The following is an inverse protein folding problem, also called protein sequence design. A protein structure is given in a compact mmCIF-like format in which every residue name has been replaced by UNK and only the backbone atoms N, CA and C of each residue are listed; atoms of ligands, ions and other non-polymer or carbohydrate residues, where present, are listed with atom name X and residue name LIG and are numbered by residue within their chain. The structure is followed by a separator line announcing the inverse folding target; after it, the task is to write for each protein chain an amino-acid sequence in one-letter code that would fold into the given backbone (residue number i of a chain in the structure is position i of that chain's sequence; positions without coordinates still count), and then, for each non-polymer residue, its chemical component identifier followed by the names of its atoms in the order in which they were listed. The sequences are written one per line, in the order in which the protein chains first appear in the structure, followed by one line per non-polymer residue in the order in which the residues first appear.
data_IF_101213086149
#
_entry.id   IF_101213086149
#
_cell.length_a   1.000
_cell.length_b   1.000
_cell.length_c   1.000
_cell.angle_alpha   90.00
_cell.angle_beta   90.00
_cell.angle_gamma   90.00
#
_symmetry.space_group_name_H-M   'P 1'
#
loop_
_entity.id
_entity.type
_entity.pdbx_description
1 polymer ?
#
# COMPACT_ATOMS: atom_id res chain seq x y z
N UNK A 1 -14.78 0.18 -7.55
CA UNK A 1 -14.66 1.90 -7.75
C UNK A 1 -16.02 2.24 -8.34
N UNK A 2 -16.91 1.83 -9.14
CA UNK A 2 -18.11 2.36 -9.14
C UNK A 2 -19.02 2.30 -8.54
N UNK A 3 -18.93 1.90 -6.86
CA UNK A 3 -20.06 1.63 -6.47
C UNK A 3 -19.70 2.89 -5.31
N UNK A 4 -18.03 3.11 -5.31
CA UNK A 4 -17.63 4.62 -4.61
C UNK A 4 -17.97 5.85 -4.91
N UNK A 5 -17.66 5.65 -6.37
CA UNK A 5 -18.18 6.61 -6.92
C UNK A 5 -19.42 7.19 -7.01
N UNK A 6 -20.47 5.91 -7.58
CA UNK A 6 -21.84 6.44 -7.29
C UNK A 6 -22.54 6.77 -5.63
N UNK A 7 -21.40 6.74 -4.34
CA UNK A 7 -21.84 6.68 -2.79
C UNK A 7 -21.26 8.68 -2.68
N UNK A 8 -20.07 8.67 -3.37
CA UNK A 8 -19.05 9.88 -3.03
C UNK A 8 -19.37 11.18 -3.52
N UNK A 9 -19.19 12.41 -3.07
CA UNK A 9 -19.59 13.59 -3.44
C UNK A 9 -18.88 14.11 -4.82
N UNK A 10 -17.29 13.49 -4.22
CA UNK A 10 -16.20 13.44 -5.22
C UNK A 10 -14.78 12.09 -5.21
N UNK A 11 -14.39 12.10 -5.77
CA UNK A 11 -13.10 11.04 -6.03
C UNK A 11 -12.11 11.65 -5.83
N UNK A 12 -11.10 11.90 -5.74
CA UNK A 12 -9.31 12.01 -6.03
C UNK A 12 -8.71 10.40 -6.14
N UNK A 13 -8.49 10.23 -7.71
CA UNK A 13 -7.60 8.73 -8.09
C UNK A 13 -6.54 9.59 -7.93
N UNK A 14 -5.17 8.76 -7.23
CA UNK A 14 -3.32 9.30 -7.29
C UNK A 14 -3.02 7.55 -7.72
N UNK A 15 -2.11 7.73 -8.52
CA UNK A 15 -1.34 7.08 -9.30
C UNK A 15 -0.25 7.63 -10.22
N UNK A 16 0.87 7.15 -10.12
CA UNK A 16 1.92 7.47 -11.17
C UNK A 16 2.10 7.27 -12.29
N UNK A 17 1.18 6.28 -12.67
CA UNK A 17 1.00 5.70 -13.94
C UNK A 17 -0.66 7.08 -14.53
N UNK A 18 -0.24 7.67 -15.28
CA UNK A 18 -1.35 8.86 -15.72
C UNK A 18 -2.59 7.87 -16.74
N UNK A 19 -1.84 6.83 -17.72
CA UNK A 19 -2.33 5.84 -17.91
C UNK A 19 -3.72 4.53 -17.48
N UNK A 20 -3.31 4.67 -16.25
CA UNK A 20 -3.92 3.44 -15.30
C UNK A 20 -5.14 4.47 -14.83
N UNK A 21 -5.12 5.58 -14.79
CA UNK A 21 -6.12 6.18 -14.27
C UNK A 21 -6.74 6.06 -15.28
N UNK A 22 -6.52 6.96 -16.93
CA UNK A 22 -7.53 7.54 -17.84
C UNK A 22 -8.36 5.79 -17.69
N UNK A 23 -7.74 4.76 -18.06
CA UNK A 23 -8.05 3.21 -18.21
C UNK A 23 -9.47 3.25 -16.50
N UNK A 24 -9.02 3.27 -15.45
CA UNK A 24 -10.00 3.68 -14.54
C UNK A 24 -11.18 4.26 -14.91
N UNK A 25 -10.74 5.95 -15.40
CA UNK A 25 -11.65 6.50 -15.51
C UNK A 25 -13.24 5.88 -16.61
N UNK A 26 -12.20 5.52 -17.52
CA UNK A 26 -12.78 5.29 -18.65
C UNK A 26 -14.05 4.12 -18.17
N UNK A 27 -13.64 3.47 -17.30
CA UNK A 27 -14.77 2.70 -17.00
C UNK A 27 -15.85 3.03 -15.86
N UNK A 28 -15.94 3.90 -15.92
CA UNK A 28 -16.66 5.10 -15.26
C UNK A 28 -17.60 5.28 -16.02
N UNK A 29 -18.71 5.16 -15.62
CA UNK A 29 -19.74 5.90 -16.49
C UNK A 29 -21.07 6.91 -15.60
N UNK A 30 -21.27 7.84 -16.31
CA UNK A 30 -22.82 8.33 -15.53
C UNK A 30 -21.97 9.60 -14.62
N UNK A 31 -22.98 9.53 -13.87
CA UNK A 31 -22.99 10.83 -12.69
C UNK A 31 -21.74 10.75 -11.95
N UNK A 32 -21.42 9.48 -12.06
CA UNK A 32 -20.37 8.84 -11.31
C UNK A 32 -18.85 9.88 -11.86
N UNK A 33 -18.93 9.80 -13.14
CA UNK A 33 -17.53 10.00 -13.78
C UNK A 33 -17.61 11.67 -13.40
N UNK A 34 -18.49 12.56 -13.16
CA UNK A 34 -17.69 14.15 -13.53
C UNK A 34 -17.24 14.59 -12.08
N UNK A 35 -17.70 13.69 -10.62
CA UNK A 35 -17.08 14.17 -9.70
C UNK A 35 -15.58 13.22 -9.34
N UNK A 36 -14.96 12.91 -10.65
CA UNK A 36 -13.77 12.30 -10.33
C UNK A 36 -12.58 12.85 -10.60
N UNK A 37 -11.25 13.48 -10.28
CA UNK A 37 -10.32 14.19 -10.47
C UNK A 37 -9.19 12.98 -10.49
N UNK A 38 -8.07 13.23 -11.05
CA UNK A 38 -6.96 12.38 -11.27
C UNK A 38 -5.92 13.18 -11.19
N UNK A 39 -4.93 12.75 -9.80
CA UNK A 39 -3.67 13.39 -9.46
C UNK A 39 -2.79 12.22 -9.60
N UNK A 40 -1.69 12.73 -10.90
CA UNK A 40 -0.30 12.09 -11.33
C UNK A 40 0.62 12.67 -9.84
N UNK A 41 0.92 11.07 -9.00
CA UNK A 41 1.87 11.56 -8.02
C UNK A 41 2.75 10.45 -7.60
N UNK A 42 3.54 10.61 -7.30
CA UNK A 42 3.99 9.42 -6.98
C UNK A 42 4.33 9.41 -4.93
N UNK A 43 3.40 8.99 -4.35
CA UNK A 43 3.38 9.05 -3.09
C UNK A 43 4.28 9.19 -2.07
N UNK A 44 5.95 8.43 -2.91
CA UNK A 44 6.59 8.37 -1.80
C UNK A 44 7.64 9.49 -2.05
N UNK A 45 7.37 10.39 -3.28
CA UNK A 45 7.54 11.80 -3.23
C UNK A 45 9.01 11.76 -3.98
N UNK A 46 10.09 11.14 -4.57
CA UNK A 46 11.26 10.76 -4.64
C UNK A 46 11.99 9.67 -4.12
N UNK A 47 11.17 9.13 -2.83
CA UNK A 47 12.03 8.79 -2.11
C UNK A 47 12.71 7.46 -2.81
N UNK A 48 11.38 6.56 -3.43
CA UNK A 48 12.03 5.43 -3.68
C UNK A 48 13.09 5.49 -5.08
N UNK A 49 13.39 6.82 -5.83
CA UNK A 49 14.42 6.78 -6.36
C UNK A 49 15.74 7.33 -5.96
N UNK A 50 15.48 8.30 -4.77
CA UNK A 50 16.77 8.48 -4.26
C UNK A 50 17.16 6.64 -3.87
N UNK A 51 16.67 5.55 -3.16
CA UNK A 51 17.16 4.44 -2.95
C UNK A 51 18.18 4.07 -4.33
N UNK A 52 17.30 3.91 -5.61
CA UNK A 52 17.52 3.76 -6.68
C UNK A 52 18.76 4.30 -6.94
N UNK A 53 18.62 5.79 -7.32
CA UNK A 53 19.51 6.20 -7.57
C UNK A 53 21.40 5.85 -6.69
N UNK A 54 20.87 5.60 -5.59
CA UNK A 54 22.11 5.16 -4.86
C UNK A 54 22.92 3.86 -5.23
N UNK A 55 21.59 3.10 -5.61
CA UNK A 55 22.21 2.04 -6.40
C UNK A 55 23.19 1.90 -7.47
N UNK A 56 22.07 2.40 -8.56
CA UNK A 56 22.95 2.80 -10.03
C UNK A 56 24.80 3.53 -9.51
N UNK A 57 24.80 4.49 -8.78
CA UNK A 57 25.71 5.15 -8.70
C UNK A 57 26.63 3.88 -7.79
N UNK A 58 26.90 2.86 -6.73
CA UNK A 58 27.36 2.14 -6.16
C UNK A 58 27.56 2.67 -4.93
N UNK A 59 26.76 3.50 -4.13
CA UNK A 59 26.97 4.32 -2.96
C UNK A 59 26.39 3.49 -1.85
N UNK A 60 25.84 2.51 -2.25
CA UNK A 60 25.59 2.13 -1.04
C UNK A 60 24.08 2.00 -0.78
N UNK A 61 23.88 2.12 0.42
CA UNK A 61 22.24 2.29 1.26
C UNK A 61 22.72 4.08 1.32
N UNK A 62 21.18 4.51 1.14
CA UNK A 62 21.22 6.05 1.35
C UNK A 62 21.29 6.50 2.86
N UNK A 63 21.97 6.84 3.68
CA UNK A 63 22.09 7.33 4.77
C UNK A 63 21.24 8.01 5.49
N UNK A 64 20.12 9.65 4.52
CA UNK A 64 19.57 10.44 4.93
C UNK A 64 18.39 10.57 3.92
N UNK A 65 17.66 9.20 4.12
CA UNK A 65 16.49 8.72 3.89
C UNK A 65 15.29 9.58 4.61
N UNK A 66 13.98 10.69 4.01
CA UNK A 66 13.29 10.86 4.67
C UNK A 66 12.00 10.82 3.72
N UNK A 67 11.15 10.09 4.09
CA UNK A 67 9.91 9.70 3.06
C UNK A 67 8.90 10.66 3.71
N UNK A 68 8.14 11.50 2.83
CA UNK A 68 7.10 12.20 2.93
C UNK A 68 5.80 11.90 3.60
N UNK A 69 5.31 12.35 4.72
CA UNK A 69 4.55 11.71 5.77
C UNK A 69 3.28 12.76 5.99
N UNK A 70 2.84 13.69 5.18
CA UNK A 70 2.41 14.95 5.24
C UNK A 70 1.25 14.62 4.00
N UNK A 71 -0.12 14.68 4.56
CA UNK A 71 -1.10 14.66 3.59
C UNK A 71 -1.30 14.92 2.25
N UNK A 72 -1.69 13.95 1.33
CA UNK A 72 -1.60 13.73 0.14
C UNK A 72 -2.63 14.88 0.01
N UNK A 73 -2.28 15.44 -1.21
CA UNK A 73 -3.52 16.73 -1.89
C UNK A 73 -3.98 17.68 -0.89
N UNK A 74 -3.17 17.78 0.41
CA UNK A 74 -3.85 18.31 1.49
C UNK A 74 -4.74 18.01 2.71
N UNK A 75 -5.13 16.58 2.36
CA UNK A 75 -5.84 15.89 2.92
C UNK A 75 -7.74 16.39 3.23
N UNK A 76 -8.21 16.32 3.78
CA UNK A 76 -9.82 16.32 4.09
C UNK A 76 -10.44 15.67 3.72
N UNK A 77 -10.08 14.23 3.13
CA UNK A 77 -10.68 12.88 2.97
C UNK A 77 -11.78 12.08 3.79
N UNK A 78 -13.03 12.16 3.57
CA UNK A 78 -14.21 11.01 4.57
C UNK A 78 -13.55 9.79 4.66
N UNK A 79 -12.91 9.30 3.62
CA UNK A 79 -12.69 7.83 3.23
C UNK A 79 -10.90 7.84 2.34
N UNK A 80 -9.88 7.22 2.78
CA UNK A 80 -8.95 7.06 2.26
C UNK A 80 -8.70 5.57 1.89
N UNK A 81 -8.27 5.05 0.85
CA UNK A 81 -7.62 3.72 0.52
C UNK A 81 -6.44 3.48 0.22
N UNK A 82 -5.49 2.96 0.59
CA UNK A 82 -4.50 2.50 -0.03
C UNK A 82 -4.48 0.23 0.00
N UNK A 83 -4.41 0.95 -1.74
CA UNK A 83 -5.07 -0.39 -2.42
C UNK A 83 -3.72 -0.90 -3.12
N UNK A 84 -3.03 -2.17 -2.06
CA UNK A 84 -2.12 -3.07 -3.01
C UNK A 84 -0.73 -2.42 -2.96
N UNK A 85 -0.10 -1.27 -2.52
CA UNK A 85 0.57 -0.58 -3.02
C UNK A 85 1.80 -0.76 -1.98
N UNK A 86 1.86 -1.57 -0.68
CA UNK A 86 2.88 -1.04 0.19
C UNK A 86 4.02 -1.92 -0.67
N UNK A 87 3.72 -2.96 -0.71
CA UNK A 87 4.88 -4.34 -1.49
C UNK A 87 5.61 -3.66 -3.12
N UNK A 88 4.56 -2.75 -3.47
CA UNK A 88 5.10 -2.05 -4.94
C UNK A 88 6.11 -0.52 -4.66
N UNK A 89 6.24 -0.68 -3.96
CA UNK A 89 6.79 0.78 -3.49
C UNK A 89 8.16 1.21 -3.49
N UNK A 90 8.64 -0.04 -3.42
CA UNK A 90 9.83 -0.33 -4.01
C UNK A 90 10.90 -1.41 -5.22
N UNK A 91 9.79 -2.73 -5.04
CA UNK A 91 10.09 -3.82 -5.42
C UNK A 91 10.31 -3.58 -6.97
N UNK A 92 8.87 -3.02 -7.81
CA UNK A 92 9.12 -2.96 -9.41
C UNK A 92 10.41 -2.35 -9.34
N UNK A 93 11.11 -0.85 -9.28
CA UNK A 93 12.40 -0.44 -9.50
C UNK A 93 13.34 -1.37 -9.30
N UNK A 94 13.47 -1.81 -8.48
CA UNK A 94 14.71 -3.31 -8.28
C UNK A 94 14.56 -4.21 -9.03
N UNK A 95 13.16 -4.73 -9.56
CA UNK A 95 13.37 -5.66 -10.60
C UNK A 95 14.07 -5.03 -12.40
N UNK A 96 13.48 -3.60 -12.47
CA UNK A 96 13.68 -2.98 -13.65
C UNK A 96 15.25 -3.12 -13.63
N UNK A 97 16.26 -2.53 -12.37
CA UNK A 97 17.41 -2.39 -12.49
C UNK A 97 18.09 -3.94 -12.87
N UNK A 98 17.48 -4.72 -12.71
CA UNK A 98 18.31 -6.23 -12.92
C UNK A 98 18.70 -6.92 -11.79
N UNK A 99 18.54 -6.40 -10.67
CA UNK A 99 19.28 -6.95 -9.53
C UNK A 99 19.27 -8.22 -9.34
N UNK A 100 20.39 -9.10 -8.66
CA UNK A 100 20.36 -10.48 -8.44
C UNK A 100 18.66 -10.41 -6.91
N UNK A 101 18.14 -11.75 -6.83
CA UNK A 101 17.20 -12.10 -6.12
C UNK A 101 17.57 -11.32 -4.30
N UNK A 102 18.86 -12.00 -3.67
CA UNK A 102 19.00 -11.41 -2.35
C UNK A 102 20.08 -10.32 -2.21
N UNK A 103 20.04 -9.31 -3.66
CA UNK A 103 20.25 -7.98 -3.60
C UNK A 103 19.15 -7.14 -2.92
N UNK A 104 18.02 -7.97 -3.65
CA UNK A 104 16.31 -7.33 -3.86
C UNK A 104 16.16 -7.12 -2.51
N UNK A 105 16.35 -8.55 -1.86
CA UNK A 105 15.60 -8.48 -0.58
C UNK A 105 16.48 -7.70 0.54
N UNK A 106 17.78 -7.53 0.21
CA UNK A 106 18.23 -7.23 1.27
C UNK A 106 18.14 -5.10 1.25
N UNK A 107 17.95 -4.45 0.17
CA UNK A 107 17.27 -3.19 -0.36
C UNK A 107 15.78 -3.18 0.09
N UNK A 108 15.23 -4.39 0.02
CA UNK A 108 13.45 -4.35 0.70
C UNK A 108 13.73 -4.34 1.93
N UNK A 109 14.34 -5.08 2.61
CA UNK A 109 14.63 -5.42 4.12
C UNK A 109 14.99 -3.74 4.88
N UNK A 110 15.65 -3.17 4.05
CA UNK A 110 16.62 -1.82 4.60
C UNK A 110 15.59 -1.09 4.41
N UNK A 111 14.75 -0.79 3.79
CA UNK A 111 13.64 0.29 3.06
C UNK A 111 11.89 0.30 3.14
N UNK A 112 11.60 -0.88 3.20
CA UNK A 112 10.36 -1.27 2.85
C UNK A 112 9.55 -0.92 3.94
N UNK A 113 10.15 -1.12 5.49
CA UNK A 113 9.45 -0.80 6.37
C UNK A 113 9.16 0.79 6.76
N UNK A 114 10.37 1.70 6.34
CA UNK A 114 10.09 2.91 6.33
C UNK A 114 9.17 3.51 5.64
N UNK A 115 9.75 3.35 4.00
CA UNK A 115 8.11 3.59 2.84
C UNK A 115 6.61 3.60 3.49
N UNK A 116 6.69 2.38 4.36
CA UNK A 116 5.86 1.86 4.60
C UNK A 116 5.21 2.53 5.26
N UNK A 117 5.84 2.72 6.86
CA UNK A 117 5.40 3.43 7.97
C UNK A 117 5.13 4.96 7.33
N UNK A 118 5.76 5.79 6.41
CA UNK A 118 5.61 6.68 5.82
C UNK A 118 4.56 7.21 5.23
N UNK A 119 4.06 6.14 4.08
CA UNK A 119 3.09 6.30 3.34
C UNK A 119 1.63 5.76 4.60
N UNK A 120 1.62 4.83 5.55
CA UNK A 120 0.92 4.98 6.56
C UNK A 120 0.33 5.81 7.29
N UNK A 121 0.93 6.51 7.43
CA UNK A 121 1.22 8.05 8.19
C UNK A 121 0.42 9.30 7.49
N UNK A 122 0.77 9.16 5.83
CA UNK A 122 0.26 10.18 4.80
C UNK A 122 -0.78 9.88 4.47
N UNK A 123 -1.20 8.45 4.27
CA UNK A 123 -2.83 8.10 4.38
C UNK A 123 -3.54 8.61 5.56
N UNK A 124 -3.66 8.18 6.49
CA UNK A 124 -3.70 8.82 8.06
C UNK A 124 -3.76 10.40 8.16
N UNK A 125 -3.13 11.04 7.64
CA UNK A 125 -3.06 12.00 7.50
C UNK A 125 -3.60 13.32 6.45
N UNK A 126 -4.09 12.39 5.53
CA UNK A 126 -5.59 12.54 4.08
C UNK A 126 -6.45 12.91 4.47
N UNK A 127 -6.84 11.62 5.64
CA UNK A 127 -8.02 11.89 6.01
C UNK A 127 -8.47 12.67 6.85
N UNK A 128 -9.71 14.02 7.10
CA UNK A 128 -10.51 14.42 7.84
C UNK A 128 -10.72 13.91 9.57
N UNK A 129 -10.54 14.53 10.52
CA UNK A 129 -10.87 13.67 11.56
C UNK A 129 -12.13 13.22 12.02
N UNK A 130 -12.05 12.00 12.34
CA UNK A 130 -12.86 10.92 12.67
C UNK A 130 -13.78 9.71 11.43
N UNK A 131 -12.56 10.58 10.03
CA UNK A 131 -12.50 9.69 8.81
C UNK A 131 -12.27 8.63 8.85
N UNK A 132 -12.02 7.93 7.95
CA UNK A 132 -11.76 6.55 7.42
C UNK A 132 -10.65 6.38 6.52
N UNK A 133 -9.53 4.92 7.38
CA UNK A 133 -8.46 4.84 5.87
C UNK A 133 -8.09 3.64 6.18
N UNK A 134 -8.13 2.53 5.07
CA UNK A 134 -8.51 1.44 5.03
C UNK A 134 -7.23 1.37 3.85
N UNK A 135 -6.75 0.13 4.61
CA UNK A 135 -5.37 -0.34 4.50
C UNK A 135 -5.83 -1.65 3.74
N UNK A 136 -5.14 -1.75 2.01
CA UNK A 136 -5.58 -3.06 1.59
C UNK A 136 -4.11 -3.66 0.86
N UNK A 137 -3.51 -4.80 1.54
CA UNK A 137 -2.66 -5.85 0.79
C UNK A 137 -2.38 -6.87 1.12
N UNK A 138 -1.60 -7.48 -0.03
CA UNK A 138 -1.29 -8.88 0.02
C UNK A 138 -0.55 -9.16 1.08
N UNK A 139 -0.75 -10.21 1.88
CA UNK A 139 -0.31 -11.11 3.06
C UNK A 139 0.89 -12.23 2.87
N UNK A 140 0.31 -12.85 1.40
CA UNK A 140 0.84 -13.99 1.14
C UNK A 140 0.48 -14.66 -0.52
N UNK A 141 1.24 -15.03 -1.69
CA UNK A 141 1.12 -15.70 -2.65
C UNK A 141 1.64 -17.58 -2.74
N UNK A 142 0.27 -18.16 -3.29
CA UNK A 142 0.47 -19.02 -3.92
C UNK A 142 1.40 -19.23 -5.29
N UNK A 143 2.40 -19.56 -5.31
CA UNK A 143 2.32 -19.77 -6.93
C UNK A 143 3.31 -21.21 -7.26
N UNK A 144 3.49 -21.23 -8.50
CA UNK A 144 3.66 -22.86 -9.08
C UNK A 144 5.94 -22.41 -9.04
N UNK A 145 6.28 -21.27 -8.21
CA UNK A 145 7.78 -20.57 -8.12
C UNK A 145 7.38 -20.90 -7.02
N UNK A 146 6.23 -20.10 -5.73
CA UNK A 146 6.64 -19.50 -4.32
C UNK A 146 5.34 -20.31 -3.45
N UNK A 147 5.59 -21.48 -2.74
CA UNK A 147 5.19 -22.25 -1.66
C UNK A 147 5.18 -21.44 -0.90
N UNK A 148 4.21 -21.71 0.04
CA UNK A 148 4.12 -20.41 1.71
C UNK A 148 4.05 -22.03 2.47
N UNK A 149 4.12 -22.20 3.91
CA UNK A 149 4.24 -22.47 4.75
C UNK A 149 2.48 -23.57 5.65
N UNK A 150 1.98 -22.71 4.92
CA UNK A 150 0.47 -23.10 4.97
C UNK A 150 -0.08 -22.93 3.38
N UNK A 151 -1.59 -23.88 3.29
CA UNK A 151 -2.37 -23.97 2.33
C UNK A 151 -3.49 -23.08 2.06
N UNK A 152 -3.92 -22.28 1.00
CA UNK A 152 -4.34 -20.83 0.83
C UNK A 152 -6.18 -21.42 1.65
N UNK A 153 -6.29 -22.50 1.01
CA UNK A 153 -7.57 -22.83 1.71
C UNK A 153 -7.57 -22.99 3.62
N UNK A 154 -6.21 -22.96 4.11
CA UNK A 154 -6.60 -23.41 5.80
C UNK A 154 -6.39 -21.66 6.08
N UNK A 155 -5.69 -20.92 5.50
CA UNK A 155 -5.11 -19.55 5.34
C UNK A 155 -6.24 -18.65 5.45
N UNK A 156 -7.47 -19.00 4.87
CA UNK A 156 -8.66 -18.34 4.46
C UNK A 156 -9.72 -18.74 5.65
N UNK A 157 -9.69 -20.29 5.98
CA UNK A 157 -10.59 -20.63 7.31
C UNK A 157 -9.87 -20.01 8.62
N UNK A 158 -8.70 -19.86 8.35
CA UNK A 158 -8.12 -19.20 10.13
C UNK A 158 -7.15 -18.26 9.83
N UNK A 159 -7.56 -17.35 8.80
CA UNK A 159 -6.40 -16.19 8.84
C UNK A 159 -5.49 -15.50 9.87
N UNK A 160 -6.44 -14.93 10.88
CA UNK A 160 -5.55 -14.51 11.84
C UNK A 160 -4.38 -15.52 12.57
N UNK A 161 -4.31 -16.94 13.05
CA UNK A 161 -4.02 -17.79 12.78
C UNK A 161 -2.54 -18.44 11.81
N UNK A 162 -3.03 -18.34 10.62
CA UNK A 162 -2.37 -18.43 8.81
C UNK A 162 -1.20 -17.17 9.47
N UNK A 163 -1.61 -15.51 9.22
CA UNK A 163 -0.81 -14.42 9.18
C UNK A 163 0.33 -14.60 10.35
N UNK A 164 0.37 -15.40 11.49
CA UNK A 164 1.52 -15.21 12.01
C UNK A 164 2.68 -16.36 11.54
N UNK A 165 2.32 -17.15 10.37
CA UNK A 165 2.92 -18.01 9.91
C UNK A 165 3.54 -17.67 8.48
N UNK A 166 2.95 -16.90 7.67
CA UNK A 166 2.65 -16.20 6.33
C UNK A 166 3.47 -14.75 6.05
N UNK A 167 3.72 -13.94 6.94
CA UNK A 167 4.19 -13.36 7.42
C UNK A 167 5.61 -12.98 6.62
N UNK A 168 5.89 -13.18 5.08
CA UNK A 168 7.01 -12.47 4.87
C UNK A 168 8.14 -11.80 4.64
N UNK A 169 6.83 -10.54 4.77
CA UNK A 169 8.11 -8.85 4.39
C UNK A 169 6.70 -8.15 5.30
N UNK A 170 7.06 -8.54 6.94
CA UNK A 170 6.49 -7.75 7.80
C UNK A 170 6.92 -6.33 8.06
N UNK A 171 7.94 -5.73 7.29
CA UNK A 171 8.63 -4.36 7.14
C UNK A 171 7.26 -4.14 6.01
N UNK A 172 6.45 -4.18 4.94
CA UNK A 172 6.00 -4.17 4.09
C UNK A 172 4.00 -3.99 4.65
N UNK A 173 3.78 -4.62 5.70
CA UNK A 173 2.44 -4.75 6.62
C UNK A 173 2.03 -3.53 7.03
N UNK A 174 1.04 -2.59 6.39
CA UNK A 174 0.67 -1.41 7.50
C UNK A 174 0.03 -1.90 8.28
N UNK A 175 -0.41 -2.99 8.43
CA UNK A 175 -1.49 -3.56 9.92
C UNK A 175 -0.18 -3.02 11.26
N UNK A 176 0.96 -3.77 10.75
CA UNK A 176 2.26 -3.32 12.08
C UNK A 176 2.48 -2.42 11.87
N UNK A 177 3.05 -1.05 10.63
CA UNK A 177 3.01 0.35 10.88
C UNK A 177 1.75 0.73 11.90
N UNK A 178 0.44 0.54 11.50
CA UNK A 178 -0.94 1.05 12.08
C UNK A 178 -0.28 0.82 13.79
N UNK A 179 0.01 -0.44 14.49
CA UNK A 179 0.14 -0.31 15.53
C UNK A 179 1.37 0.11 16.33
N UNK A 180 2.70 0.28 15.61
CA UNK A 180 3.24 0.84 16.41
C UNK A 180 3.44 2.44 15.91
N UNK A 181 2.53 2.89 15.49
CA UNK A 181 2.09 4.27 14.94
C UNK A 181 0.89 4.89 16.36
N UNK A 182 0.47 3.50 16.92
CA UNK A 182 -0.79 3.31 17.93
C UNK A 182 -2.09 4.10 17.49
N UNK A 183 -2.35 3.63 16.16
CA UNK A 183 -3.62 3.87 15.35
C UNK A 183 -4.67 2.97 15.74
N UNK A 184 -5.83 3.83 16.08
CA UNK A 184 -6.79 2.83 16.16
C UNK A 184 -7.40 2.46 14.77
N UNK A 185 -7.26 0.83 15.08
CA UNK A 185 -8.22 -0.35 14.22
C UNK A 185 -9.31 -0.60 14.06
N UNK A 186 -10.40 -0.44 13.91
CA UNK A 186 -11.72 -0.63 13.86
C UNK A 186 -12.42 -2.31 13.19
N UNK A 187 -11.92 -2.62 12.24
CA UNK A 187 -12.02 -3.49 11.50
C UNK A 187 -11.10 -4.23 10.22
N UNK A 188 -10.79 -5.58 10.15
CA UNK A 188 -10.87 -6.90 9.55
C UNK A 188 -11.15 -7.40 8.82
N UNK A 189 -10.52 -7.59 7.60
CA UNK A 189 -11.42 -8.51 6.66
C UNK A 189 -10.01 -9.50 5.70
N UNK A 190 -10.39 -10.58 5.45
CA UNK A 190 -9.61 -11.32 4.57
C UNK A 190 -10.42 -12.17 3.81
N UNK A 191 -9.85 -12.10 2.10
CA UNK A 191 -10.65 -12.75 1.40
C UNK A 191 -8.66 -13.16 0.36
N UNK A 192 -9.67 -14.33 -0.86
CA UNK A 192 -8.49 -13.96 -1.90
C UNK A 192 -8.69 -13.42 -2.82
N UNK A 193 -7.82 -12.94 -3.48
CA UNK A 193 -7.28 -12.15 -4.51
C UNK A 193 -7.09 -12.70 -5.68
N UNK A 194 -7.82 -12.60 -6.81
CA UNK A 194 -7.45 -13.28 -8.02
C UNK A 194 -6.04 -12.89 -9.07
N UNK A 195 -5.56 -11.95 -8.78
CA UNK A 195 -4.31 -11.07 -9.46
C UNK A 195 -4.20 -11.46 -11.03
N UNK A 196 -3.90 -12.89 -10.75
CA UNK A 196 -3.37 -13.53 -12.26
C UNK A 196 -3.80 -14.83 -11.92
N UNK A 197 -3.90 -15.21 -13.51
CA UNK A 197 -4.37 -16.61 -13.35
C UNK A 197 -3.85 -18.08 -12.70
N UNK A 198 -2.36 -17.59 -12.40
CA UNK A 198 -1.43 -18.75 -11.61
C UNK A 198 -0.85 -18.19 -10.16
N UNK A 199 -1.29 -16.99 -9.81
CA UNK A 199 -0.99 -16.72 -8.69
C UNK A 199 -2.40 -16.03 -7.79
N UNK A 200 -2.57 -16.97 -6.86
CA UNK A 200 -3.58 -16.95 -5.71
C UNK A 200 -3.34 -15.88 -4.60
N UNK A 201 -3.72 -14.94 -4.13
CA UNK A 201 -2.97 -14.19 -2.80
C UNK A 201 -4.34 -14.24 -1.98
N UNK A 202 -3.47 -14.25 -0.72
CA UNK A 202 -4.29 -13.77 0.61
C UNK A 202 -4.04 -12.11 0.86
N UNK A 203 -5.04 -11.55 0.62
CA UNK A 203 -5.30 -10.00 0.97
C UNK A 203 -5.80 -10.08 2.67
N UNK A 204 -5.69 -8.84 2.62
CA UNK A 204 -6.01 -8.32 4.22
C UNK A 204 -6.16 -6.97 3.65
N UNK A 205 -7.88 -6.55 4.64
CA UNK A 205 -7.90 -5.05 4.55
C UNK A 205 -8.12 -5.04 5.86
N UNK A 206 -7.55 -3.71 6.00
CA UNK A 206 -7.70 -3.36 7.87
C UNK A 206 -8.32 -2.03 7.62
N UNK A 207 -9.00 -1.34 8.28
CA UNK A 207 -9.66 -0.34 8.94
C UNK A 207 -9.25 0.70 10.00
N UNK A 208 -9.11 2.01 9.76
CA UNK A 208 -8.42 2.72 10.85
C UNK A 208 -9.33 3.80 11.26
N UNK A 209 -9.31 4.29 11.82
CA UNK A 209 -10.10 5.67 12.34
C UNK A 209 -8.90 6.72 12.00
N UNK A 210 -8.94 7.91 11.16
CA UNK A 210 -7.94 8.69 10.88
C UNK A 210 -7.18 9.53 11.86
N UNK A 211 -6.18 9.48 11.77
CA UNK A 211 -5.04 10.49 13.07
C UNK A 211 -3.93 9.73 13.82
N UNK A 212 -3.03 10.51 13.67
CA UNK A 212 -1.56 9.56 14.61
C UNK A 212 -2.12 10.33 16.05
N UNK A 213 -1.59 9.66 17.44
CA UNK A 213 -1.48 9.56 18.20
C UNK A 213 -1.18 11.12 18.73
N UNK A 214 -0.06 11.31 17.72
CA UNK A 214 1.00 12.79 17.84
C UNK A 214 0.29 13.86 17.24
N UNK A 215 -0.90 13.55 16.77
CA UNK A 215 -1.54 14.78 16.82
C UNK A 215 -2.43 15.43 17.40
N UNK A 216 -2.63 15.09 18.52
CA UNK A 216 -3.57 15.24 19.39
C UNK A 216 -3.00 16.04 20.98
N UNK A 217 -1.88 16.30 20.66
CA UNK A 217 -1.18 16.63 22.08
C UNK A 217 -1.14 17.80 21.87
#
# INVERSE_FOLDING_TARGET
MQRVAERAASVTLVDIDPEAAARAQARITGKAQAGIEFLELDVTDGAAEVIVASIVAGAGHPTNLDPPTDAIAGGGFDLVLGDMLYTQLLQPALVQLRLPGPQQLEYMRAFDGLLTEALVQRLQRSASPLGKVVHVHDVACWSGVHSQPVELAEALATPDLSWARLRRHDQCDPQLALERLGVLTVERGWWEWPFEPNKRFLARGTVAVAGLPSDRS
#
